data_IF_723243790404
#
_entry.id   IF_723243790404
#
_cell.length_a   1.000
_cell.length_b   1.000
_cell.length_c   1.000
_cell.angle_alpha   90.00
_cell.angle_beta   90.00
_cell.angle_gamma   90.00
#
_symmetry.space_group_name_H-M   'P 1'
#
loop_
_entity.id
_entity.type
_entity.pdbx_description
1 polymer ?
#
# COMPACT_ATOMS: atom_id res chain seq x y z
N UNK A 1 -10.53 -33.07 14.28
CA UNK A 1 -11.38 -32.02 13.76
C UNK A 1 -10.61 -31.32 12.53
N UNK A 2 -10.72 -31.33 11.32
CA UNK A 2 -10.05 -30.62 10.42
C UNK A 2 -10.72 -29.54 10.12
N UNK A 3 -10.20 -28.07 9.88
CA UNK A 3 -10.33 -26.89 10.42
C UNK A 3 -9.89 -26.84 8.70
N UNK A 4 -11.23 -26.90 8.16
CA UNK A 4 -10.78 -26.21 6.27
C UNK A 4 -10.28 -24.83 6.20
N UNK A 5 -9.53 -24.94 6.16
CA UNK A 5 -8.46 -23.19 5.68
C UNK A 5 -8.67 -23.28 4.46
N UNK A 6 -9.87 -22.51 3.86
CA UNK A 6 -10.02 -22.42 2.57
C UNK A 6 -10.49 -20.71 2.65
N UNK A 7 -9.67 -19.80 2.18
CA UNK A 7 -9.51 -18.64 1.53
C UNK A 7 -9.13 -17.54 1.89
N UNK A 8 -8.51 -17.52 2.89
CA UNK A 8 -7.52 -16.33 3.49
C UNK A 8 -6.30 -15.88 2.60
N UNK A 9 -6.17 -15.62 1.19
CA UNK A 9 -5.47 -14.74 0.39
C UNK A 9 -5.62 -13.32 0.16
N UNK A 10 -4.70 -12.82 1.05
CA UNK A 10 -4.04 -11.75 0.95
C UNK A 10 -5.09 -10.42 1.07
N UNK A 11 -5.48 -10.35 2.39
CA UNK A 11 -6.68 -9.46 2.93
C UNK A 11 -6.17 -7.80 2.29
N UNK A 12 -5.02 -7.44 2.51
CA UNK A 12 -4.51 -6.15 2.04
C UNK A 12 -4.57 -5.98 0.94
N UNK A 13 -4.06 -7.11 -0.15
CA UNK A 13 -3.88 -6.46 -1.28
C UNK A 13 -5.43 -6.55 -2.02
N UNK A 14 -6.28 -6.86 -1.40
CA UNK A 14 -7.72 -6.89 -1.93
C UNK A 14 -8.52 -5.94 -1.33
N UNK A 15 -8.60 -5.32 -0.19
CA UNK A 15 -8.73 -4.21 0.51
C UNK A 15 -8.71 -2.75 -0.49
N UNK A 16 -7.20 -3.09 -0.98
CA UNK A 16 -7.01 -1.71 -1.16
C UNK A 16 -7.19 -1.49 -3.12
N UNK A 17 -7.27 -2.89 -3.36
CA UNK A 17 -7.86 -3.28 -5.14
C UNK A 17 -9.10 -2.45 -5.35
N UNK A 18 -10.01 -3.28 -4.13
CA UNK A 18 -11.08 -2.61 -3.72
C UNK A 18 -11.36 -0.85 -4.17
N UNK A 19 -10.46 -0.19 -3.39
CA UNK A 19 -10.40 1.29 -3.73
C UNK A 19 -10.19 2.05 -5.09
N UNK A 20 -10.12 1.20 -5.99
CA UNK A 20 -9.87 1.86 -6.96
C UNK A 20 -10.83 2.10 -8.38
N UNK A 21 -11.72 1.46 -7.89
CA UNK A 21 -13.10 0.96 -8.63
C UNK A 21 -14.20 1.49 -8.22
N UNK A 22 -14.57 3.22 -8.43
CA UNK A 22 -16.09 3.63 -8.45
C UNK A 22 -16.16 5.12 -8.41
N UNK A 23 -17.01 5.99 -9.45
CA UNK A 23 -17.19 7.00 -9.78
C UNK A 23 -18.41 7.78 -9.76
N UNK A 24 -18.78 7.34 -8.54
CA UNK A 24 -20.54 8.11 -8.02
C UNK A 24 -20.48 8.94 -6.77
N UNK A 25 -21.22 9.89 -6.15
CA UNK A 25 -21.22 10.58 -5.44
C UNK A 25 -20.91 10.17 -3.71
N UNK A 26 -21.98 8.79 -3.73
CA UNK A 26 -21.70 8.10 -2.34
C UNK A 26 -20.39 7.41 -2.31
N UNK A 27 -19.36 7.44 -2.93
CA UNK A 27 -18.40 6.94 -3.29
C UNK A 27 -17.03 7.22 -1.93
N UNK A 28 -17.08 8.37 -1.46
CA UNK A 28 -16.40 8.60 0.19
C UNK A 28 -17.18 7.88 1.42
N UNK A 29 -18.07 7.59 1.44
CA UNK A 29 -19.04 6.65 2.39
C UNK A 29 -18.35 5.02 2.43
N UNK A 30 -18.38 4.74 1.31
CA UNK A 30 -17.55 3.24 0.99
C UNK A 30 -16.08 3.18 0.46
N UNK A 31 -15.70 4.07 0.50
CA UNK A 31 -14.03 4.31 0.57
C UNK A 31 -13.33 5.11 2.07
N UNK A 32 -14.30 5.42 3.34
CA UNK A 32 -14.31 5.87 4.61
C UNK A 32 -13.80 4.57 5.51
N UNK A 33 -14.28 3.75 4.88
CA UNK A 33 -14.19 2.68 5.98
C UNK A 33 -12.78 1.69 5.66
N UNK A 34 -12.76 1.40 4.55
CA UNK A 34 -11.64 0.87 3.96
C UNK A 34 -10.10 1.64 4.60
N UNK A 35 -10.48 3.07 4.25
CA UNK A 35 -8.96 3.71 4.40
C UNK A 35 -8.49 3.80 6.21
N UNK A 36 -9.93 3.96 6.74
CA UNK A 36 -9.58 4.12 7.94
C UNK A 36 -8.58 2.66 8.67
N UNK A 37 -9.69 1.97 7.95
CA UNK A 37 -9.01 0.36 8.28
C UNK A 37 -7.13 0.39 7.91
N UNK A 38 -7.32 0.45 6.64
CA UNK A 38 -5.81 0.66 6.44
C UNK A 38 -4.61 1.61 7.56
N UNK A 39 -5.44 3.06 7.96
CA UNK A 39 -4.40 3.97 8.35
C UNK A 39 -4.46 3.30 9.91
N UNK A 40 -5.50 2.56 10.54
CA UNK A 40 -5.63 2.23 11.75
C UNK A 40 -4.23 0.95 11.83
N UNK A 41 -4.07 0.08 11.05
CA UNK A 41 -3.68 -1.00 10.98
C UNK A 41 -1.75 -0.69 9.73
N UNK A 42 -1.80 0.57 9.98
CA UNK A 42 -0.36 0.77 9.84
C UNK A 42 0.43 0.44 10.76
N UNK A 43 1.89 -0.05 10.56
CA UNK A 43 3.17 -0.38 11.64
C UNK A 43 3.52 0.49 12.69
N UNK A 44 3.47 1.46 12.55
CA UNK A 44 3.09 3.09 13.46
C UNK A 44 2.64 4.18 12.83
N UNK A 45 2.50 5.38 13.47
CA UNK A 45 2.54 6.43 13.03
C UNK A 45 3.87 6.77 12.32
N UNK A 46 4.81 6.25 11.89
CA UNK A 46 5.87 6.71 11.78
C UNK A 46 6.69 6.02 10.19
N UNK A 47 5.66 4.83 10.18
CA UNK A 47 5.97 4.00 9.03
C UNK A 47 4.74 3.52 8.82
N UNK A 48 4.70 3.90 7.26
CA UNK A 48 3.28 4.00 6.85
C UNK A 48 3.13 2.44 5.46
N UNK A 49 4.46 2.20 5.13
CA UNK A 49 4.74 1.08 4.91
C UNK A 49 4.35 0.08 4.99
N UNK A 50 2.75 -0.58 4.86
CA UNK A 50 2.13 -1.52 5.24
C UNK A 50 3.04 -3.02 5.38
N UNK A 51 2.92 -4.23 6.34
CA UNK A 51 2.76 -5.32 5.74
C UNK A 51 2.00 -5.77 4.90
N UNK A 52 2.83 -7.24 4.39
CA UNK A 52 1.96 -7.48 3.17
C UNK A 52 0.27 -8.42 3.07
N UNK A 53 0.07 -8.39 4.67
CA UNK A 53 -0.89 -8.96 5.42
C UNK A 53 -1.00 -8.65 6.45
N UNK A 54 -2.45 -7.93 7.06
CA UNK A 54 -2.31 -6.82 8.63
C UNK A 54 -2.78 -7.89 9.64
N UNK A 55 -2.89 -9.12 9.07
CA UNK A 55 -3.85 -9.70 10.46
C UNK A 55 -2.84 -11.31 10.01
N UNK A 56 -1.66 -11.55 10.00
CA UNK A 56 -0.55 -12.43 9.81
C UNK A 56 -0.11 -12.67 11.24
N UNK A 57 -0.37 -13.67 11.72
CA UNK A 57 -0.30 -14.09 12.86
C UNK A 57 1.44 -13.90 13.70
N UNK A 58 2.02 -13.27 14.38
CA UNK A 58 3.79 -12.99 15.00
C UNK A 58 3.27 -14.59 15.56
N UNK A 59 4.14 -15.38 15.64
CA UNK A 59 4.02 -16.99 16.07
C UNK A 59 5.37 -17.32 15.55
N UNK A 60 5.78 -18.84 16.35
CA UNK A 60 7.15 -19.28 16.19
C UNK A 60 7.47 -19.76 14.96
N UNK A 61 6.41 -19.92 13.92
CA UNK A 61 6.58 -20.15 12.18
C UNK A 61 6.90 -19.28 11.42
N UNK A 62 6.20 -17.48 11.74
CA UNK A 62 6.14 -16.68 11.01
C UNK A 62 7.54 -15.81 11.57
N UNK A 63 8.42 -16.06 11.51
CA UNK A 63 9.51 -14.72 12.50
C UNK A 63 9.94 -13.75 11.70
N UNK A 64 9.22 -13.33 10.29
CA UNK A 64 9.39 -12.32 9.50
C UNK A 64 8.22 -12.05 9.07
N UNK A 65 7.87 -10.74 8.74
CA UNK A 65 6.73 -10.15 8.01
C UNK A 65 7.13 -9.25 7.02
N UNK A 66 7.19 -9.87 6.05
CA UNK A 66 7.38 -8.53 5.04
C UNK A 66 7.09 -7.64 4.58
N UNK A 67 7.08 -6.13 4.20
CA UNK A 67 6.86 -5.24 4.15
C UNK A 67 6.19 -5.77 2.50
N UNK A 68 5.02 -5.12 2.14
CA UNK A 68 4.89 -4.42 0.90
C UNK A 68 4.32 -3.36 0.19
N UNK A 69 5.59 -2.39 -0.14
CA UNK A 69 5.81 -1.58 -1.15
C UNK A 69 4.45 -1.39 -2.09
N UNK A 70 4.25 -2.25 -2.77
CA UNK A 70 3.14 -2.05 -3.72
C UNK A 70 1.97 -1.95 -3.86
N UNK A 71 1.44 -2.84 -2.17
CA UNK A 71 0.37 -1.72 -1.28
C UNK A 71 0.34 -1.10 -0.95
N UNK A 72 1.34 -0.62 -0.63
CA UNK A 72 1.29 1.07 -0.42
C UNK A 72 1.61 2.10 -0.81
N UNK A 73 2.01 1.94 -2.14
CA UNK A 73 2.01 3.26 -3.30
C UNK A 73 0.67 2.89 -4.57
N UNK A 74 -0.13 1.32 -4.10
CA UNK A 74 -1.74 1.99 -4.49
C UNK A 74 -2.19 3.06 -3.52
N UNK A 75 -2.11 2.80 -2.58
CA UNK A 75 -3.10 3.28 -1.31
C UNK A 75 -2.69 5.02 -1.39
N UNK A 76 -1.43 5.22 -1.76
CA UNK A 76 -0.79 6.43 -1.97
C UNK A 76 -1.51 6.94 -3.43
N UNK A 77 -1.72 6.56 -4.18
CA UNK A 77 -1.83 6.69 -5.79
C UNK A 77 -3.83 6.82 -5.69
N UNK A 78 -4.74 6.07 -4.66
CA UNK A 78 -6.25 5.71 -4.03
C UNK A 78 -6.47 6.93 -3.40
N UNK A 79 -5.49 7.82 -2.36
CA UNK A 79 -5.95 8.80 -1.73
C UNK A 79 -5.93 9.96 -2.32
N UNK A 80 -4.88 9.87 -3.33
CA UNK A 80 -4.63 11.52 -3.89
C UNK A 80 -5.92 11.29 -4.96
N UNK A 81 -6.32 10.23 -5.33
CA UNK A 81 -8.16 10.11 -6.37
C UNK A 81 -9.28 10.46 -5.04
N UNK A 82 -8.79 9.57 -3.96
CA UNK A 82 -9.97 10.02 -2.93
C UNK A 82 -10.17 11.55 -2.65
N UNK A 83 -9.04 12.73 -2.56
CA UNK A 83 -8.94 13.90 -2.22
C UNK A 83 -9.96 14.62 -3.05
N UNK A 84 -9.99 14.53 -4.16
CA UNK A 84 -10.70 15.00 -5.27
C UNK A 84 -12.32 14.63 -5.25
N UNK A 85 -12.85 13.55 -4.22
CA UNK A 85 -14.16 13.18 -4.27
C UNK A 85 -14.97 13.40 -2.60
N UNK A 86 -13.60 13.92 -1.79
CA UNK A 86 -14.09 14.53 -0.23
C UNK A 86 -15.19 15.44 -0.21
N UNK A 87 -15.85 14.78 0.62
CA UNK A 87 -17.11 16.49 1.14
C UNK A 87 -16.28 17.62 1.71
N UNK A 88 -15.61 17.21 2.36
CA UNK A 88 -14.68 18.26 3.49
C UNK A 88 -13.49 18.71 2.92
N UNK A 89 -12.99 19.97 2.97
CA UNK A 89 -11.93 20.59 2.59
C UNK A 89 -10.56 19.12 4.18
N UNK A 90 -11.60 18.78 5.24
CA UNK A 90 -10.16 18.50 5.99
C UNK A 90 -10.09 17.23 5.80
N UNK A 91 -11.34 16.55 4.90
CA UNK A 91 -10.90 15.07 4.78
C UNK A 91 -9.78 14.98 3.78
N UNK A 92 -10.17 15.89 2.54
CA UNK A 92 -9.16 15.97 1.17
C UNK A 92 -7.95 16.69 1.62
N UNK A 93 -7.82 17.24 3.05
CA UNK A 93 -6.13 17.64 3.55
C UNK A 93 -5.62 16.68 4.09
N UNK A 94 -6.53 15.62 4.75
CA UNK A 94 -5.86 14.45 5.28
C UNK A 94 -5.59 13.32 4.27
N UNK A 95 -6.34 12.96 3.14
CA UNK A 95 -6.00 12.46 2.09
C UNK A 95 -4.62 12.57 2.09
N UNK A 96 -4.57 13.57 1.30
CA UNK A 96 -3.57 14.54 0.79
C UNK A 96 -2.28 14.04 1.37
N UNK A 97 -2.50 14.49 2.71
CA UNK A 97 -1.12 14.71 3.88
C UNK A 97 -0.56 13.22 3.59
N UNK A 98 -1.35 11.90 4.25
CA UNK A 98 -1.07 10.42 3.96
C UNK A 98 -1.16 9.97 2.79
N UNK A 99 -1.06 10.68 1.64
CA UNK A 99 -0.68 10.03 0.55
C UNK A 99 0.81 10.83 0.35
N UNK A 100 1.19 11.89 0.35
CA UNK A 100 2.73 12.95 0.28
C UNK A 100 3.62 11.91 1.38
N UNK A 101 3.08 11.77 2.39
CA UNK A 101 3.82 10.89 3.59
C UNK A 101 4.38 9.54 2.90
N UNK A 102 3.02 8.86 2.58
CA UNK A 102 3.59 7.45 1.93
C UNK A 102 4.45 7.49 0.66
N UNK A 103 4.46 8.72 -0.51
CA UNK A 103 5.13 8.82 -1.19
C UNK A 103 6.58 9.21 -1.18
N UNK A 104 6.51 10.23 0.04
CA UNK A 104 8.08 10.62 0.86
C UNK A 104 8.75 9.46 0.95
N UNK A 105 8.29 8.48 2.35
CA UNK A 105 8.62 7.07 2.66
C UNK A 105 9.19 5.99 1.57
N UNK A 106 8.16 5.88 0.72
CA UNK A 106 8.37 4.81 -0.47
C UNK A 106 9.42 5.49 -1.01
N UNK A 107 9.85 7.09 -1.39
CA UNK A 107 10.84 7.41 -2.07
C UNK A 107 12.43 7.62 -1.00
N UNK A 108 12.11 7.03 -0.24
CA UNK A 108 13.54 7.11 0.88
C UNK A 108 14.23 6.03 0.63
N UNK A 109 15.95 6.46 0.48
CA UNK A 109 16.76 5.11 0.33
C UNK A 109 16.15 3.96 0.93
N UNK A 110 15.47 3.50 2.19
CA UNK A 110 15.12 1.94 2.63
C UNK A 110 14.10 1.49 1.65
N UNK A 111 13.32 2.04 0.49
CA UNK A 111 12.46 1.32 -0.29
C UNK A 111 12.88 1.53 -1.60
N UNK A 112 13.44 2.95 -1.94
CA UNK A 112 13.62 2.61 -3.15
C UNK A 112 15.09 2.26 -3.88
N UNK A 113 15.38 1.92 -5.26
CA UNK A 113 16.66 1.25 -5.48
C UNK A 113 17.58 2.45 -5.77
N UNK A 114 17.24 3.30 -5.95
CA UNK A 114 18.09 4.51 -6.26
C UNK A 114 19.56 4.69 -4.88
N UNK A 115 20.31 4.42 -4.97
CA UNK A 115 21.82 4.22 -4.40
C UNK A 115 23.15 3.07 -4.47
N UNK A 116 22.69 2.24 -5.25
CA UNK A 116 23.97 1.32 -5.48
C UNK A 116 24.15 0.98 -6.95
N UNK A 117 25.29 1.51 -6.96
CA UNK A 117 26.00 1.11 -8.73
C UNK A 117 25.83 -0.29 -8.73
N UNK A 118 25.69 -1.36 -8.28
CA UNK A 118 26.03 -2.88 -8.45
C UNK A 118 24.82 -2.87 -8.59
N UNK A 119 23.52 -2.66 -8.02
CA UNK A 119 21.91 -2.77 -8.21
C UNK A 119 21.58 -2.35 -9.90
N UNK A 120 21.62 -3.72 -10.72
CA UNK A 120 20.96 -3.38 -12.29
C UNK A 120 19.29 -4.20 -12.28
N UNK A 121 18.90 -4.04 -11.33
CA UNK A 121 17.34 -4.00 -11.39
C UNK A 121 16.72 -3.28 -12.15
N UNK A 122 16.25 -3.00 -13.34
CA UNK A 122 14.86 -1.91 -13.77
C UNK A 122 13.59 -1.89 -13.29
N UNK A 123 14.07 -1.48 -11.68
CA UNK A 123 13.03 -0.87 -11.11
C UNK A 123 12.92 0.07 -10.38
N UNK A 124 11.90 0.38 -9.24
CA UNK A 124 11.97 1.82 -8.72
C UNK A 124 11.91 1.39 -7.23
N UNK A 125 11.25 0.60 -6.82
CA UNK A 125 10.86 -0.25 -5.55
C UNK A 125 11.57 -1.35 -5.16
N UNK A 126 11.89 -1.45 -3.98
CA UNK A 126 11.90 -2.94 -3.27
C UNK A 126 11.26 -3.18 -2.30
N UNK A 127 11.25 -4.70 -1.95
CA UNK A 127 10.28 -4.83 -0.34
C UNK A 127 8.92 -5.09 -0.95
N UNK A 128 8.50 -5.24 -2.24
CA UNK A 128 7.64 -5.92 -2.49
C UNK A 128 7.27 -7.07 -2.33
N UNK A 129 5.84 -7.42 -1.79
CA UNK A 129 5.37 -8.96 -1.81
C UNK A 129 3.98 -9.83 -2.51
N UNK A 130 4.44 -10.53 -3.17
CA UNK A 130 3.01 -11.12 -4.31
C UNK A 130 1.95 -11.76 -3.54
N UNK A 131 2.28 -12.49 -2.42
CA UNK A 131 1.83 -12.87 -1.04
C UNK A 131 1.33 -14.12 -1.64
N UNK A 132 1.11 -15.65 -1.12
CA UNK A 132 1.08 -15.58 0.47
C UNK A 132 2.38 -15.99 0.62
N UNK A 133 2.96 -15.01 1.71
CA UNK A 133 4.01 -15.39 2.32
C UNK A 133 4.48 -16.52 3.06
N UNK A 134 5.32 -17.55 3.41
CA UNK A 134 6.61 -17.81 2.27
C UNK A 134 6.57 -18.07 1.04
N UNK A 135 5.93 -18.95 0.61
CA UNK A 135 5.45 -19.63 -1.00
C UNK A 135 6.04 -18.86 -2.17
N UNK A 136 5.33 -17.37 -2.12
CA UNK A 136 5.57 -16.54 -3.16
C UNK A 136 6.54 -15.24 -2.94
N UNK A 137 7.06 -15.02 -4.18
CA UNK A 137 8.44 -13.89 -4.08
C UNK A 137 7.25 -12.76 -3.03
N UNK A 138 9.08 -12.32 -1.96
CA UNK A 138 8.65 -11.46 -0.78
C UNK A 138 10.05 -10.48 -0.95
N UNK A 139 10.16 -9.71 -0.52
CA UNK A 139 11.59 -8.57 -0.70
C UNK A 139 11.62 -8.20 -2.21
N UNK A 140 11.00 -8.30 -3.10
CA UNK A 140 11.31 -8.01 -4.73
C UNK A 140 10.45 -6.84 -4.90
N UNK A 141 11.04 -6.33 -6.09
CA UNK A 141 10.89 -5.33 -6.89
C UNK A 141 9.36 -6.63 -7.86
N UNK A 142 8.34 -5.19 -7.61
CA UNK A 142 6.83 -5.20 -8.35
C UNK A 142 6.81 -4.31 -9.44
N UNK A 143 6.73 -4.37 -10.50
CA UNK A 143 6.24 -3.69 -11.21
C UNK A 143 4.97 -2.85 -11.30
N UNK A 144 3.87 -3.35 -10.42
CA UNK A 144 2.71 -2.48 -10.30
C UNK A 144 2.89 -1.64 -8.95
N UNK A 145 4.25 -2.38 -8.36
CA UNK A 145 4.61 -0.56 -7.71
C UNK A 145 4.63 0.05 -8.26
N UNK A 146 6.03 -0.09 -8.78
CA UNK A 146 6.56 1.49 -9.51
C UNK A 146 5.72 1.66 -10.27
N UNK A 147 4.69 1.13 -11.48
CA UNK A 147 3.51 1.74 -11.81
C UNK A 147 2.56 2.92 -11.18
N UNK A 148 2.40 2.70 -9.91
CA UNK A 148 1.41 2.85 -9.06
C UNK A 148 2.21 4.03 -7.75
N UNK A 149 3.55 4.02 -7.72
CA UNK A 149 4.20 4.94 -7.44
C UNK A 149 4.71 5.94 -8.24
N UNK A 150 4.61 5.76 -9.28
CA UNK A 150 4.72 6.49 -10.59
C UNK A 150 3.31 7.58 -11.17
N UNK A 151 2.28 6.65 -10.81
CA UNK A 151 1.15 7.20 -11.19
C UNK A 151 0.41 8.23 -9.75
N UNK A 152 1.17 7.97 -8.89
CA UNK A 152 0.73 8.59 -7.37
C UNK A 152 1.41 10.08 -7.35
N UNK A 153 2.71 10.31 -7.76
CA UNK A 153 3.78 11.09 -7.93
C UNK A 153 2.55 11.93 -9.08
N UNK A 154 2.88 11.73 -10.36
CA UNK A 154 1.94 12.36 -11.29
C UNK A 154 0.57 12.86 -10.89
N UNK A 155 0.47 12.49 -10.02
CA UNK A 155 -1.30 12.79 -9.40
C UNK A 155 -1.10 13.98 -8.42
N UNK A 156 -0.36 14.06 -8.04
CA UNK A 156 0.04 14.96 -6.73
C UNK A 156 0.66 16.16 -7.65
N UNK A 157 1.15 16.12 -8.53
CA UNK A 157 2.14 16.94 -9.66
C UNK A 157 0.88 17.73 -10.47
N UNK A 158 -0.21 16.97 -10.50
CA UNK A 158 -1.54 17.74 -10.87
C UNK A 158 -2.59 18.70 -10.32
N UNK A 159 -2.19 18.68 -8.97
CA UNK A 159 -3.12 19.01 -7.63
C UNK A 159 -2.42 20.40 -7.33
#
# INVERSE_FOLDING_TARGET
MRKKVIGDVAIASVVIVVIVVAVCSCLHRIFQHPTNYVLTHLPSSTDLITYWDYDAPHNSTIKYQPRDTSAAAIFASALVELSQYAPTSDLKDQFLTNAKAIVDQLSSPKYMIYGDKDYKLPALLTNGTMGPYPKNGYDVSLVYGDYYLTQAVIRLGKL
#
